data_IF_952010395604
#
_entry.id   IF_952010395604
#
_cell.length_a   1.000
_cell.length_b   1.000
_cell.length_c   1.000
_cell.angle_alpha   90.00
_cell.angle_beta   90.00
_cell.angle_gamma   90.00
#
_symmetry.space_group_name_H-M   'P 1'
#
loop_
_entity.id
_entity.type
_entity.pdbx_description
1 polymer ?
#
# COMPACT_ATOMS: atom_id res chain seq x y z
N UNK A 1 5.60 -24.70 -3.75
CA UNK A 1 5.70 -23.73 -2.48
C UNK A 1 7.41 -23.76 -1.80
N UNK A 2 7.66 -22.53 -1.28
CA UNK A 2 9.06 -22.42 -0.94
C UNK A 2 9.08 -22.65 0.20
N UNK A 3 8.15 -22.85 1.06
CA UNK A 3 8.15 -23.31 2.11
C UNK A 3 8.36 -24.94 2.57
N UNK A 4 7.82 -25.80 1.25
CA UNK A 4 8.58 -27.07 1.27
C UNK A 4 9.62 -27.60 0.72
N UNK A 5 10.10 -26.00 -0.23
CA UNK A 5 11.25 -26.25 -0.47
C UNK A 5 12.40 -26.22 0.72
N UNK A 6 12.31 -25.22 1.36
CA UNK A 6 13.45 -25.22 2.43
C UNK A 6 13.00 -26.29 4.10
N UNK A 7 12.09 -26.91 3.73
CA UNK A 7 11.53 -27.91 5.04
C UNK A 7 10.83 -26.82 6.03
N UNK A 8 10.53 -25.72 5.78
CA UNK A 8 9.45 -24.78 7.07
C UNK A 8 8.52 -25.27 7.21
N UNK A 9 7.74 -25.57 8.38
CA UNK A 9 6.56 -25.72 8.48
C UNK A 9 5.26 -25.13 8.09
N UNK A 10 4.02 -25.47 7.66
CA UNK A 10 2.85 -24.37 6.75
C UNK A 10 1.85 -24.31 7.65
N UNK A 11 1.59 -23.20 8.55
CA UNK A 11 0.25 -22.79 9.32
C UNK A 11 -0.54 -22.69 7.67
N UNK A 12 -1.91 -23.23 8.44
CA UNK A 12 -2.96 -23.02 6.62
C UNK A 12 -4.31 -21.77 7.63
N UNK A 13 -4.93 -21.16 7.11
CA UNK A 13 -5.99 -20.24 7.15
C UNK A 13 -6.77 -20.57 5.86
N UNK A 14 -8.22 -20.29 6.17
CA UNK A 14 -9.52 -20.67 5.17
C UNK A 14 -9.31 -18.65 5.24
N UNK A 15 -9.20 -18.00 5.72
CA UNK A 15 -8.80 -16.18 5.31
C UNK A 15 -7.95 -16.10 4.22
N UNK A 16 -8.66 -15.45 2.49
CA UNK A 16 -8.08 -15.27 1.82
C UNK A 16 -7.07 -14.03 2.34
N UNK A 17 -5.93 -13.86 2.01
CA UNK A 17 -5.14 -12.35 2.07
C UNK A 17 -3.95 -12.83 2.24
N UNK A 18 -3.22 -11.60 1.04
CA UNK A 18 -2.08 -11.13 0.90
C UNK A 18 -0.97 -10.77 1.53
N UNK A 19 0.46 -10.97 1.69
CA UNK A 19 1.24 -10.27 2.21
C UNK A 19 1.22 -8.84 2.13
N UNK A 20 1.05 -8.10 1.10
CA UNK A 20 0.93 -6.70 1.15
C UNK A 20 -0.23 -6.49 2.06
N UNK A 21 -0.88 -6.66 2.16
CA UNK A 21 -2.09 -6.75 3.11
C UNK A 21 -1.87 -6.84 4.30
N UNK A 22 -0.92 -7.18 5.08
CA UNK A 22 -0.89 -6.96 6.21
C UNK A 22 1.01 -6.67 6.49
N UNK A 23 0.64 -5.73 7.77
CA UNK A 23 1.28 -5.67 8.25
C UNK A 23 1.88 -5.19 9.70
N UNK A 24 3.12 -6.07 10.82
CA UNK A 24 2.80 -6.33 11.90
C UNK A 24 4.19 -5.50 12.36
N UNK A 25 4.34 -5.30 13.77
CA UNK A 25 5.24 -4.01 14.45
C UNK A 25 6.40 -4.92 14.88
N UNK A 26 5.81 -6.08 15.16
CA UNK A 26 6.84 -7.44 16.02
C UNK A 26 6.96 -7.63 17.63
N UNK A 27 5.50 -6.35 17.77
CA UNK A 27 5.06 -6.37 19.33
C UNK A 27 4.28 -6.78 19.31
N UNK A 28 3.13 -7.26 18.42
CA UNK A 28 1.88 -7.78 18.63
C UNK A 28 0.91 -6.83 18.18
N UNK A 29 1.11 -6.10 17.94
CA UNK A 29 0.05 -5.21 16.58
C UNK A 29 0.00 -5.59 15.58
N UNK A 30 -1.37 -5.78 14.90
CA UNK A 30 -1.53 -5.57 13.49
C UNK A 30 -2.09 -4.67 13.21
N UNK A 31 -1.97 -4.39 11.61
CA UNK A 31 -2.54 -3.08 11.08
C UNK A 31 -3.36 -3.61 9.93
N UNK A 32 -4.57 -4.02 9.86
CA UNK A 32 -5.52 -3.91 8.83
C UNK A 32 -6.25 -3.28 7.77
N UNK A 33 -6.58 -3.61 6.77
CA UNK A 33 -7.63 -2.52 6.11
C UNK A 33 -9.18 -3.18 5.74
N UNK A 34 -9.89 -2.79 6.61
CA UNK A 34 -11.19 -3.21 6.36
C UNK A 34 -11.89 -3.27 5.10
N UNK A 35 -11.68 -2.14 4.26
CA UNK A 35 -12.42 -2.53 2.80
C UNK A 35 -11.75 -4.00 1.96
N UNK A 36 -10.52 -3.87 2.40
CA UNK A 36 -9.54 -4.95 1.52
C UNK A 36 -10.15 -6.25 2.06
N UNK A 37 -10.31 -6.26 3.50
CA UNK A 37 -10.10 -7.99 4.10
C UNK A 37 -11.47 -8.12 4.30
N UNK A 38 -12.98 -7.58 3.84
CA UNK A 38 -14.13 -7.32 3.91
C UNK A 38 -14.12 -7.86 2.84
N UNK A 39 -13.80 -7.65 1.27
CA UNK A 39 -14.09 -7.87 -0.02
C UNK A 39 -13.12 -9.21 -0.47
N UNK A 40 -12.28 -9.52 0.18
CA UNK A 40 -11.47 -11.15 0.22
C UNK A 40 -12.24 -12.10 1.31
N UNK A 41 -12.69 -11.81 1.73
CA UNK A 41 -13.35 -12.42 2.77
C UNK A 41 -15.30 -12.59 2.74
N UNK A 42 -15.75 -12.62 1.76
CA UNK A 42 -17.53 -12.38 1.97
C UNK A 42 -17.83 -13.80 2.78
N UNK A 43 -18.65 -13.20 3.76
CA UNK A 43 -19.50 -14.27 4.89
C UNK A 43 -18.43 -14.20 6.15
N UNK A 44 -17.61 -13.42 6.47
CA UNK A 44 -16.89 -13.88 7.40
C UNK A 44 -17.29 -12.90 8.37
N UNK A 45 -17.40 -13.05 9.37
CA UNK A 45 -17.47 -11.62 10.78
C UNK A 45 -15.72 -11.30 11.10
N UNK A 46 -15.75 -9.48 10.96
CA UNK A 46 -15.10 -9.00 12.02
C UNK A 46 -14.49 -9.66 12.96
N UNK A 47 -15.19 -10.64 13.67
CA UNK A 47 -14.70 -10.75 15.13
C UNK A 47 -13.76 -12.35 14.76
N UNK A 48 -14.80 -12.99 13.98
CA UNK A 48 -13.85 -14.29 13.19
C UNK A 48 -12.48 -14.05 12.45
N UNK A 49 -12.25 -13.11 11.63
CA UNK A 49 -11.60 -12.55 11.40
C UNK A 49 -10.37 -12.23 12.19
N UNK A 50 -10.79 -11.18 13.35
CA UNK A 50 -9.39 -10.87 14.00
C UNK A 50 -9.18 -12.31 15.10
N UNK A 51 -9.84 -12.90 15.58
CA UNK A 51 -9.30 -14.54 15.93
C UNK A 51 -8.54 -15.19 15.51
N UNK A 52 -8.87 -15.92 13.45
CA UNK A 52 -7.82 -15.75 12.68
C UNK A 52 -6.93 -15.28 12.75
N UNK A 53 -6.68 -13.65 12.27
CA UNK A 53 -5.67 -13.04 12.63
C UNK A 53 -4.69 -13.39 13.76
N UNK A 54 -5.38 -12.89 15.00
CA UNK A 54 -4.20 -13.27 16.50
C UNK A 54 -3.83 -14.75 16.46
N UNK A 55 -4.33 -15.85 15.96
CA UNK A 55 -3.97 -17.23 15.79
C UNK A 55 -2.76 -17.44 14.54
N UNK A 56 -3.00 -17.02 13.57
CA UNK A 56 -1.95 -17.04 12.40
C UNK A 56 -0.59 -16.44 12.75
N UNK A 57 -0.78 -15.12 13.32
CA UNK A 57 0.28 -13.76 13.17
C UNK A 57 0.72 -13.40 14.57
N UNK A 58 0.33 -14.29 15.57
CA UNK A 58 0.57 -14.40 17.01
C UNK A 58 0.59 -13.13 17.28
N UNK A 59 -0.32 -12.23 16.89
CA UNK A 59 -0.87 -11.03 17.57
C UNK A 59 -1.71 -10.81 18.50
N UNK A 60 -1.74 -9.65 19.24
CA UNK A 60 -2.69 -9.50 20.15
C UNK A 60 -3.87 -8.26 20.25
N UNK A 61 -3.14 -7.33 19.33
CA UNK A 61 -4.18 -6.29 18.98
C UNK A 61 -4.26 -6.17 17.37
N UNK A 62 -5.07 -5.46 16.98
CA UNK A 62 -5.44 -5.39 15.38
C UNK A 62 -6.28 -3.98 15.56
N UNK A 63 -5.16 -2.82 14.34
CA UNK A 63 -5.81 -1.12 13.90
C UNK A 63 -6.74 -1.51 12.74
N UNK A 64 -8.10 -1.44 12.36
CA UNK A 64 -8.47 -1.15 11.50
C UNK A 64 -8.54 -0.28 10.74
N UNK A 65 -7.59 -0.14 10.05
CA UNK A 65 -7.87 1.64 8.98
C UNK A 65 -8.95 0.87 8.00
N UNK A 66 -9.50 1.92 7.31
CA UNK A 66 -10.76 1.72 6.33
C UNK A 66 -10.26 1.43 5.00
N UNK A 67 -9.86 2.59 4.29
CA UNK A 67 -9.57 2.53 2.61
C UNK A 67 -8.36 3.49 2.62
N UNK A 68 -7.72 2.38 1.64
CA UNK A 68 -6.34 2.94 1.10
C UNK A 68 -6.21 4.10 0.29
N UNK A 69 -5.62 4.71 -0.66
CA UNK A 69 -5.31 4.98 -1.76
C UNK A 69 -6.21 5.07 -2.75
N UNK A 70 -6.40 6.30 -3.92
CA UNK A 70 -8.01 5.67 -4.71
C UNK A 70 -7.22 5.34 -6.02
N UNK A 71 -5.37 4.95 -6.26
CA UNK A 71 -4.88 4.66 -6.94
C UNK A 71 -4.45 3.46 -7.03
N UNK A 72 -4.82 3.25 -5.77
CA UNK A 72 -4.44 1.69 -5.49
C UNK A 72 -5.46 0.67 -6.00
N UNK A 73 -6.97 0.99 -6.91
CA UNK A 73 -7.84 0.39 -7.21
C UNK A 73 -7.92 -0.73 -7.77
N UNK A 74 -8.51 -1.97 -6.37
CA UNK A 74 -8.38 -3.56 -6.76
C UNK A 74 -8.69 -3.59 -8.64
N UNK A 75 -7.83 -4.53 -9.37
CA UNK A 75 -7.65 -4.88 -10.12
C UNK A 75 -9.00 -5.61 -10.69
N UNK A 76 -10.06 -6.20 -10.36
CA UNK A 76 -10.92 -6.90 -11.00
C UNK A 76 -12.15 -5.26 -11.22
N UNK A 77 -11.72 -4.64 -9.99
CA UNK A 77 -12.62 -3.23 -10.22
C UNK A 77 -12.35 -1.92 -10.58
N UNK A 78 -11.31 -1.88 -11.26
CA UNK A 78 -10.45 -0.85 -12.09
C UNK A 78 -10.63 0.96 -11.78
N UNK A 79 -11.89 0.83 -12.33
CA UNK A 79 -12.69 2.11 -12.05
C UNK A 79 -12.35 2.83 -10.89
N UNK A 80 -11.44 4.10 -11.22
CA UNK A 80 -11.99 5.09 -9.97
C UNK A 80 -12.82 6.15 -9.65
N UNK A 81 -13.09 6.89 -10.66
CA UNK A 81 -14.05 7.66 -11.44
C UNK A 81 -13.78 8.04 -12.78
N UNK A 82 -15.14 8.22 -13.35
CA UNK A 82 -15.24 8.60 -14.67
C UNK A 82 -14.71 8.19 -15.76
N UNK A 83 -14.16 8.19 -16.02
CA UNK A 83 -13.09 8.14 -17.22
C UNK A 83 -11.69 7.41 -16.92
N UNK A 84 -11.07 7.58 -15.12
CA UNK A 84 -10.01 7.29 -15.04
C UNK A 84 -10.16 5.76 -13.95
N UNK A 85 -8.96 5.39 -14.00
CA UNK A 85 -9.10 3.48 -14.44
C UNK A 85 -6.94 3.60 -13.51
N UNK A 86 -7.26 2.28 -12.59
CA UNK A 86 -5.92 1.83 -12.00
C UNK A 86 -5.87 0.25 -11.47
N UNK A 87 -5.45 0.01 -11.44
CA UNK A 87 -4.77 -1.26 -11.33
C UNK A 87 -4.03 -1.71 -10.21
N UNK A 88 -4.39 -2.64 -8.62
CA UNK A 88 -3.86 -2.41 -7.64
C UNK A 88 -4.36 -3.24 -7.00
N UNK A 89 -4.67 -3.31 -5.90
CA UNK A 89 -4.69 -4.38 -4.78
C UNK A 89 -6.04 -4.02 -4.21
N UNK A 90 -6.80 -2.91 -4.32
CA UNK A 90 -7.65 -2.57 -3.55
C UNK A 90 -7.26 -1.33 -2.43
N UNK A 91 -6.43 -0.88 -2.12
CA UNK A 91 -5.95 -0.20 -1.25
C UNK A 91 -5.07 -1.13 0.00
N UNK A 92 -3.92 -1.98 -0.61
CA UNK A 92 -3.67 -2.87 0.86
C UNK A 92 -2.48 -1.77 1.92
N UNK A 93 -2.45 -2.29 3.00
CA UNK A 93 -1.60 -0.95 3.82
C UNK A 93 -0.21 -1.07 3.61
N UNK A 94 0.60 -1.98 2.62
CA UNK A 94 1.56 -1.60 2.44
C UNK A 94 1.75 -0.31 1.30
N UNK A 95 0.82 -0.03 0.37
CA UNK A 95 0.75 1.45 -0.21
C UNK A 95 0.75 2.18 0.94
N UNK A 96 -0.06 2.45 1.79
CA UNK A 96 0.23 3.69 2.41
C UNK A 96 -0.09 3.95 4.06
N UNK A 97 0.42 2.51 5.06
CA UNK A 97 0.48 2.58 6.64
C UNK A 97 1.58 1.56 6.60
N UNK A 98 2.64 2.03 7.09
CA UNK A 98 3.71 1.21 7.36
C UNK A 98 4.37 1.83 8.86
N UNK A 99 4.73 0.26 9.24
CA UNK A 99 5.64 0.30 10.92
C UNK A 99 6.91 0.81 10.48
N UNK A 100 7.74 1.26 11.28
CA UNK A 100 9.10 1.50 11.07
C UNK A 100 10.10 1.19 12.34
N UNK A 101 8.77 0.86 13.30
CA UNK A 101 9.17 0.09 14.63
C UNK A 101 7.68 -0.21 15.54
N UNK A 102 8.41 -0.29 16.69
CA UNK A 102 6.90 -0.86 17.56
C UNK A 102 5.85 0.01 18.19
N UNK A 103 6.17 1.19 17.94
CA UNK A 103 5.50 2.21 18.03
C UNK A 103 5.07 3.32 17.25
N UNK A 104 5.35 3.41 16.10
CA UNK A 104 5.70 4.33 15.02
C UNK A 104 5.28 4.01 13.53
N UNK A 105 4.44 5.06 13.10
CA UNK A 105 3.97 4.43 11.90
C UNK A 105 4.33 5.54 10.97
N UNK A 106 4.33 5.31 9.53
CA UNK A 106 4.37 5.98 8.48
C UNK A 106 2.94 6.24 8.14
N UNK A 107 2.52 7.26 7.46
CA UNK A 107 0.96 7.41 7.24
C UNK A 107 1.27 8.11 5.49
N UNK A 108 1.04 7.99 4.57
CA UNK A 108 0.92 8.34 3.71
C UNK A 108 0.02 9.80 3.30
N UNK A 109 0.21 10.91 2.71
CA UNK A 109 -0.22 11.94 3.22
C UNK A 109 -0.24 13.18 2.23
N UNK A 110 -1.07 13.33 0.87
CA UNK A 110 -1.05 13.99 0.07
C UNK A 110 -0.82 15.15 0.12
N UNK A 111 -0.10 16.31 -0.20
CA UNK A 111 0.09 17.97 -0.10
C UNK A 111 -0.57 18.70 -0.17
N UNK A 112 -1.05 19.82 0.54
CA UNK A 112 -2.05 20.62 0.66
C UNK A 112 -2.10 21.37 -0.76
N UNK A 113 -1.08 21.32 -1.68
CA UNK A 113 -0.91 21.98 -2.95
C UNK A 113 -1.41 21.10 -3.62
N UNK A 114 -1.69 19.44 -4.09
CA UNK A 114 -1.89 18.62 -4.25
C UNK A 114 -3.63 18.27 -4.66
N UNK A 115 -4.10 19.01 -3.70
CA UNK A 115 -5.43 18.93 -3.29
C UNK A 115 -6.50 19.49 -4.31
N UNK A 116 -5.70 20.42 -4.91
CA UNK A 116 -6.28 20.78 -6.54
C UNK A 116 -6.96 19.32 -7.24
N UNK A 117 -5.98 18.48 -7.23
CA UNK A 117 -6.51 17.64 -8.31
C UNK A 117 -7.56 16.57 -7.11
N UNK A 118 -8.95 15.80 -7.47
CA UNK A 118 -9.75 15.44 -7.39
C UNK A 118 -9.52 14.29 -6.46
N UNK A 119 -9.00 13.23 -7.20
CA UNK A 119 -8.27 12.19 -6.65
C UNK A 119 -7.28 12.15 -5.60
N UNK A 120 -6.50 13.04 -5.44
CA UNK A 120 -5.33 13.42 -4.23
C UNK A 120 -6.28 14.01 -2.90
N UNK A 121 -7.51 14.77 -3.80
CA UNK A 121 -8.15 14.97 -2.53
C UNK A 121 -9.21 13.85 -1.68
N UNK A 122 -9.38 12.77 -2.71
CA UNK A 122 -10.19 11.55 -2.00
C UNK A 122 -9.20 11.00 -1.15
N UNK A 123 -7.77 10.53 -1.60
CA UNK A 123 -7.22 9.61 -0.99
C UNK A 123 -6.74 10.48 0.62
N UNK A 124 -6.75 12.03 0.33
CA UNK A 124 -6.58 12.84 1.63
C UNK A 124 -7.59 12.59 2.79
N UNK A 125 -8.69 12.45 2.24
CA UNK A 125 -10.26 12.47 3.01
C UNK A 125 -9.81 10.65 3.76
N UNK A 126 -9.65 9.72 3.21
CA UNK A 126 -9.36 8.62 3.66
C UNK A 126 -8.39 8.82 4.35
N UNK A 127 -6.93 9.36 4.13
CA UNK A 127 -6.16 9.12 5.18
C UNK A 127 -6.71 9.89 6.24
N UNK A 128 -7.22 11.01 6.01
CA UNK A 128 -7.55 11.91 7.63
C UNK A 128 -8.76 10.76 8.60
N UNK A 129 -9.41 9.87 7.60
CA UNK A 129 -10.16 8.65 8.87
C UNK A 129 -8.89 7.84 9.32
N UNK A 130 -8.20 7.45 8.52
CA UNK A 130 -7.00 6.51 8.89
C UNK A 130 -6.29 7.42 10.19
N UNK A 131 -5.95 8.19 9.79
CA UNK A 131 -5.34 9.33 10.95
C UNK A 131 -5.40 9.56 12.41
N UNK A 132 -7.45 9.15 12.47
CA UNK A 132 -8.42 9.77 13.52
C UNK A 132 -8.26 8.50 14.54
N UNK A 133 -8.29 7.36 13.50
CA UNK A 133 -8.29 5.69 14.02
C UNK A 133 -6.79 5.29 14.83
N UNK A 134 -5.36 6.00 13.75
CA UNK A 134 -4.00 5.98 14.61
C UNK A 134 -3.96 6.61 15.51
N UNK A 135 -4.32 7.95 15.98
CA UNK A 135 -4.01 8.63 16.71
C UNK A 135 -5.09 8.50 18.04
N UNK A 136 -6.09 8.02 17.89
CA UNK A 136 -6.92 7.38 19.08
C UNK A 136 -6.47 6.15 19.59
N UNK A 137 -5.60 5.04 19.13
CA UNK A 137 -5.36 3.79 19.45
C UNK A 137 -4.43 4.01 20.82
N UNK A 138 -4.50 2.92 21.06
CA UNK A 138 -3.57 2.88 23.28
C UNK A 138 -3.21 1.50 23.10
N UNK A 139 -1.99 1.29 23.10
CA UNK A 139 -1.60 -0.53 23.32
C UNK A 139 -1.75 -0.80 24.74
N UNK A 140 -1.32 -1.89 24.86
CA UNK A 140 -1.45 -2.29 26.32
C UNK A 140 -0.98 -1.64 27.52
N UNK A 141 0.07 -0.86 27.42
CA UNK A 141 0.72 -0.29 28.16
C UNK A 141 -0.23 1.10 28.37
N UNK A 142 -1.11 1.51 27.65
CA UNK A 142 -1.78 2.91 27.55
C UNK A 142 -0.91 3.84 26.49
N UNK A 143 0.30 3.22 25.89
CA UNK A 143 1.43 3.80 24.61
C UNK A 143 0.48 4.28 23.86
N UNK A 144 0.33 6.22 22.90
CA UNK A 144 0.33 6.51 21.55
C UNK A 144 0.72 5.84 20.97
N UNK A 145 0.82 5.52 19.47
CA UNK A 145 1.53 5.73 18.25
C UNK A 145 1.76 6.91 17.86
N UNK A 146 2.88 7.00 17.30
CA UNK A 146 3.63 7.96 16.94
C UNK A 146 3.57 7.89 15.52
N UNK A 147 2.64 8.56 15.04
CA UNK A 147 1.98 8.97 13.53
C UNK A 147 2.74 9.67 12.69
N UNK A 148 3.45 9.29 11.64
CA UNK A 148 4.18 10.54 10.69
C UNK A 148 4.33 10.40 9.50
N UNK A 149 3.85 11.61 9.05
CA UNK A 149 3.18 11.84 7.35
C UNK A 149 4.47 12.10 6.94
N UNK A 150 3.83 11.44 5.45
CA UNK A 150 4.82 11.48 4.53
C UNK A 150 3.94 11.77 2.88
N UNK A 151 4.69 12.42 2.52
CA UNK A 151 4.47 12.93 0.90
C UNK A 151 3.55 11.60 0.08
N UNK A 152 2.42 11.88 -0.70
CA UNK A 152 2.16 10.64 -2.06
C UNK A 152 3.09 11.05 -3.19
N UNK A 153 2.90 10.46 -3.72
CA UNK A 153 4.00 10.73 -5.19
C UNK A 153 2.87 11.37 -5.98
N UNK A 154 3.37 12.81 -7.00
CA UNK A 154 2.48 13.04 -7.75
C UNK A 154 1.93 12.36 -8.52
N UNK A 155 0.36 12.85 -8.91
CA UNK A 155 -0.60 11.87 -10.09
C UNK A 155 0.48 11.97 -11.47
N UNK A 156 0.50 10.59 -11.76
CA UNK A 156 0.79 10.57 -13.32
C UNK A 156 -0.06 9.89 -14.01
N UNK A 157 -0.80 10.09 -15.39
CA UNK A 157 -1.14 9.88 -16.32
C UNK A 157 -1.05 9.25 -17.49
N UNK A 158 -1.29 8.03 -17.89
CA UNK A 158 -1.00 7.81 -19.20
C UNK A 158 -2.49 7.61 -19.96
N UNK A 159 -2.56 8.09 -21.32
CA UNK A 159 -3.49 7.82 -22.04
C UNK A 159 -3.56 6.26 -22.14
N UNK A 160 -4.73 5.33 -22.41
CA UNK A 160 -4.65 4.25 -23.23
C UNK A 160 -6.01 4.45 -23.92
N UNK A 161 -5.90 4.00 -25.60
CA UNK A 161 -6.76 3.32 -26.44
C UNK A 161 -7.38 2.53 -26.09
N UNK A 162 -8.68 1.97 -25.95
CA UNK A 162 -9.53 0.83 -25.73
C UNK A 162 -9.25 0.09 -26.93
N UNK A 163 -8.82 -1.30 -26.71
CA UNK A 163 -8.53 -2.14 -28.04
C UNK A 163 -8.99 -3.80 -27.71
N UNK A 164 -10.06 -4.00 -28.67
CA UNK A 164 -10.62 -5.13 -28.44
C UNK A 164 -9.48 -6.31 -28.77
N UNK A 165 -8.37 -6.20 -28.92
CA UNK A 165 -7.50 -7.24 -29.41
C UNK A 165 -6.66 -7.50 -27.57
N UNK A 166 -6.48 -6.80 -26.44
CA UNK A 166 -5.94 -6.65 -25.42
C UNK A 166 -6.90 -7.35 -24.51
N UNK A 167 -6.93 -8.41 -23.63
CA UNK A 167 -7.59 -9.89 -22.97
C UNK A 167 -8.25 -8.60 -21.88
N UNK A 168 -7.18 -7.73 -21.35
CA UNK A 168 -7.67 -7.24 -20.15
C UNK A 168 -8.64 -5.92 -20.56
N UNK A 169 -8.65 -5.30 -21.46
CA UNK A 169 -9.56 -4.16 -22.43
C UNK A 169 -11.19 -5.01 -22.42
N UNK A 170 -10.88 -6.45 -22.99
CA UNK A 170 -12.11 -6.89 -23.09
C UNK A 170 -12.96 -6.91 -21.96
N UNK A 171 -11.92 -7.39 -21.22
CA UNK A 171 -12.88 -7.68 -19.58
C UNK A 171 -13.22 -6.07 -19.14
N UNK A 172 -12.70 -4.50 -19.59
CA UNK A 172 -12.87 -3.38 -18.92
C UNK A 172 -14.06 -3.14 -19.91
N UNK A 173 -14.26 -3.33 -21.28
CA UNK A 173 -15.21 -3.01 -22.24
C UNK A 173 -16.84 -3.63 -21.55
N UNK A 174 -16.38 -4.70 -21.33
CA UNK A 174 -17.41 -5.88 -20.71
C UNK A 174 -18.23 -5.07 -19.17
N UNK A 175 -17.58 -4.98 -18.42
CA UNK A 175 -17.73 -5.02 -17.24
C UNK A 175 -18.37 -2.82 -17.16
N UNK A 176 -18.13 -2.08 -18.46
CA UNK A 176 -18.04 -0.72 -18.10
C UNK A 176 -19.11 -0.56 -19.62
N UNK A 177 -20.32 -0.97 -19.31
CA UNK A 177 -21.07 -0.12 -20.83
C UNK A 177 -21.25 0.77 -20.95
N UNK A 178 -20.52 1.76 -20.75
CA UNK A 178 -20.64 3.17 -21.43
C UNK A 178 -18.69 3.45 -21.99
N UNK A 179 -18.20 2.28 -21.99
CA UNK A 179 -16.95 2.16 -23.20
C UNK A 179 -17.00 1.37 -24.29
N UNK A 180 -16.18 2.09 -24.88
CA UNK A 180 -15.80 1.89 -26.33
C UNK A 180 -15.19 1.26 -27.54
N UNK A 181 -15.00 0.65 -28.10
CA UNK A 181 -13.49 0.18 -28.61
C UNK A 181 -13.43 1.40 -29.46
N UNK A 182 -11.54 2.14 -29.35
CA UNK A 182 -11.61 3.20 -29.79
C UNK A 182 -11.76 4.57 -28.53
N UNK A 183 -12.12 3.89 -28.04
CA UNK A 183 -12.02 5.79 -26.51
C UNK A 183 -10.86 5.73 -25.91
N UNK A 184 -10.40 6.53 -25.32
CA UNK A 184 -9.17 7.16 -24.55
C UNK A 184 -9.48 7.25 -23.03
N UNK A 185 -8.89 6.19 -22.36
CA UNK A 185 -9.12 6.25 -20.67
C UNK A 185 -8.13 6.53 -20.04
N UNK A 186 -7.64 7.84 -19.22
CA UNK A 186 -6.86 7.97 -18.20
C UNK A 186 -6.75 6.91 -17.02
N UNK A 187 -5.61 6.20 -17.22
CA UNK A 187 -4.75 5.21 -16.57
C UNK A 187 -3.86 5.73 -15.43
N UNK A 188 -4.37 5.54 -14.21
CA UNK A 188 -3.05 5.89 -13.04
C UNK A 188 -2.30 4.81 -12.67
N UNK A 189 -1.21 4.75 -12.15
CA UNK A 189 -0.60 3.94 -11.91
C UNK A 189 -0.81 3.51 -10.12
N UNK A 190 -0.79 2.47 -9.51
CA UNK A 190 -0.52 2.56 -8.17
C UNK A 190 1.08 2.56 -7.68
N UNK A 191 1.30 4.28 -6.84
CA UNK A 191 2.37 4.77 -6.77
C UNK A 191 2.64 5.24 -5.35
N UNK A 192 3.28 4.61 -4.45
CA UNK A 192 3.35 5.13 -3.35
C UNK A 192 5.01 5.34 -2.80
N UNK A 193 5.08 5.84 -1.93
CA UNK A 193 6.73 6.19 -1.06
C UNK A 193 6.88 5.09 0.13
N UNK A 194 5.82 4.40 0.47
CA UNK A 194 5.06 3.71 1.30
C UNK A 194 5.39 2.11 1.36
N UNK A 195 5.70 1.76 -0.33
CA UNK A 195 5.61 0.73 -0.94
C UNK A 195 7.51 0.56 -0.97
N UNK A 196 7.94 0.83 0.05
CA UNK A 196 9.39 0.51 0.26
C UNK A 196 9.61 -0.75 0.50
N UNK A 197 11.16 -1.29 0.60
CA UNK A 197 11.60 -2.37 1.03
C UNK A 197 12.72 -2.09 2.39
N UNK A 198 12.84 -2.95 3.22
CA UNK A 198 13.01 -2.91 4.77
C UNK A 198 13.90 -3.93 4.50
N UNK A 199 15.43 -4.35 4.90
CA UNK A 199 16.29 -4.79 4.82
C UNK A 199 17.23 -5.00 5.94
N UNK A 200 18.24 -5.69 6.61
CA UNK A 200 18.86 -5.77 7.73
C UNK A 200 19.59 -4.19 7.24
N UNK A 201 20.80 -4.57 6.53
CA UNK A 201 21.72 -3.43 6.71
C UNK A 201 20.93 -2.16 5.50
N UNK A 202 19.75 -2.17 4.81
CA UNK A 202 19.27 -1.09 3.53
C UNK A 202 18.12 -0.86 3.30
N UNK A 203 17.48 0.37 3.00
CA UNK A 203 15.94 0.92 2.76
C UNK A 203 16.00 0.89 1.45
N UNK A 204 15.20 0.27 0.97
CA UNK A 204 15.02 0.60 -0.88
C UNK A 204 13.61 1.33 -0.43
N UNK A 205 13.87 2.42 -1.11
CA UNK A 205 12.05 3.62 -0.87
C UNK A 205 12.29 4.38 -2.29
N UNK A 206 11.41 4.30 -2.51
CA UNK A 206 10.63 4.40 -3.93
C UNK A 206 11.24 6.33 -4.52
N UNK A 207 11.60 6.31 -5.45
CA UNK A 207 11.68 7.71 -5.87
C UNK A 207 11.24 8.22 -7.37
N UNK A 208 10.74 8.97 -7.83
CA UNK A 208 10.71 9.51 -8.97
C UNK A 208 10.72 10.48 -9.48
N UNK A 209 11.31 11.16 -8.71
CA UNK A 209 12.43 12.72 -9.55
C UNK A 209 13.33 12.11 -10.98
N UNK A 210 13.30 12.77 -12.13
CA UNK A 210 14.23 12.64 -12.90
C UNK A 210 14.34 13.88 -13.42
N UNK A 211 15.84 14.21 -13.51
CA UNK A 211 16.47 15.54 -14.53
C UNK A 211 15.29 16.14 -15.66
N UNK A 212 14.77 17.03 -15.39
CA UNK A 212 13.48 17.75 -16.26
C UNK A 212 12.41 17.67 -15.75
N UNK A 213 12.31 16.21 -15.11
CA UNK A 213 10.47 16.87 -13.86
C UNK A 213 10.52 18.00 -12.97
N UNK A 214 9.23 17.92 -12.48
CA UNK A 214 9.22 19.24 -11.91
C UNK A 214 9.82 19.00 -10.12
N UNK A 215 10.34 20.24 -10.20
CA UNK A 215 10.76 20.44 -8.45
C UNK A 215 9.96 20.00 -7.64
N UNK A 216 8.61 20.34 -7.75
CA UNK A 216 8.05 19.42 -6.37
C UNK A 216 8.15 17.88 -6.28
N UNK A 217 8.27 17.08 -7.43
CA UNK A 217 8.74 16.10 -7.26
C UNK A 217 10.01 15.59 -6.91
N UNK A 218 11.02 16.25 -6.95
CA UNK A 218 12.08 16.52 -6.13
C UNK A 218 12.04 16.65 -4.20
N UNK A 219 11.22 17.64 -4.38
CA UNK A 219 11.35 18.07 -2.64
C UNK A 219 10.65 16.92 -2.64
N UNK A 220 9.57 15.96 -2.50
CA UNK A 220 8.61 14.73 -2.09
C UNK A 220 9.77 13.76 -2.01
N UNK A 221 10.73 13.59 -3.26
CA UNK A 221 11.80 12.75 -3.24
C UNK A 221 13.09 13.13 -1.91
N UNK A 222 12.94 13.70 -1.90
CA UNK A 222 14.22 14.42 -0.70
C UNK A 222 13.54 14.25 0.95
N UNK A 223 12.41 14.75 0.52
CA UNK A 223 11.36 14.80 2.11
C UNK A 223 11.36 13.25 2.62
N UNK A 224 11.11 12.64 1.47
CA UNK A 224 10.90 11.05 2.32
C UNK A 224 12.07 10.35 2.69
N UNK A 225 13.01 10.72 1.23
CA UNK A 225 14.84 10.48 1.67
C UNK A 225 14.79 10.82 3.19
N UNK A 226 15.29 12.52 3.22
CA UNK A 226 15.48 12.38 5.21
C UNK A 226 14.36 12.08 5.81
N UNK A 227 13.58 11.47 5.67
CA UNK A 227 12.63 10.92 6.88
C UNK A 227 12.98 9.39 7.26
N UNK A 228 13.56 8.69 5.83
CA UNK A 228 14.00 7.53 6.07
C UNK A 228 15.36 7.48 6.70
N UNK A 229 16.16 8.48 6.49
CA UNK A 229 17.58 8.45 6.71
C UNK A 229 17.67 8.88 8.68
N UNK A 230 16.67 9.43 9.30
CA UNK A 230 16.03 9.59 10.34
C UNK A 230 16.08 8.74 10.92
N UNK A 231 15.03 7.87 10.61
CA UNK A 231 14.38 6.52 11.21
C UNK A 231 14.85 5.66 11.12
N UNK A 232 16.21 5.45 10.03
CA UNK A 232 16.85 4.15 10.17
C UNK A 232 18.33 4.63 9.84
N UNK A 233 18.92 5.79 11.04
CA UNK A 233 20.38 5.82 10.87
C UNK A 233 21.86 5.14 10.68
N UNK A 234 21.63 3.89 10.97
CA UNK A 234 22.22 2.83 10.83
C UNK A 234 22.15 2.02 9.56
N UNK A 235 21.48 2.52 8.32
CA UNK A 235 20.66 1.52 7.65
C UNK A 235 21.35 2.33 6.05
N UNK A 236 21.76 1.79 5.25
CA UNK A 236 21.88 2.83 3.89
C UNK A 236 20.53 2.73 3.17
N UNK A 237 19.95 4.31 2.88
CA UNK A 237 18.75 4.60 2.37
C UNK A 237 19.08 4.79 0.75
N UNK A 238 18.60 3.46 0.14
CA UNK A 238 18.80 2.83 -1.74
C UNK A 238 17.58 3.83 -2.12
N UNK A 239 17.41 4.93 -3.07
CA UNK A 239 16.33 5.40 -4.32
C UNK A 239 16.20 4.26 -4.99
N UNK A 240 15.44 4.17 -5.31
CA UNK A 240 14.84 3.72 -6.39
C UNK A 240 13.88 4.21 -7.56
N UNK A 241 13.64 3.81 -8.64
CA UNK A 241 12.80 4.60 -9.71
C UNK A 241 11.58 3.01 -9.88
N UNK A 242 10.75 3.03 -9.37
CA UNK A 242 9.74 1.99 -9.48
C UNK A 242 8.46 1.98 -10.26
N UNK A 243 8.85 3.17 -11.41
CA UNK A 243 7.50 3.49 -12.11
C UNK A 243 7.16 1.88 -13.09
N UNK A 244 8.02 1.23 -13.61
CA UNK A 244 7.91 0.24 -14.20
C UNK A 244 6.72 -1.04 -13.70
N UNK A 245 7.22 -0.86 -12.45
CA UNK A 245 6.23 -1.66 -11.97
C UNK A 245 4.97 -1.13 -11.17
N UNK A 246 4.90 -0.10 -10.92
CA UNK A 246 3.65 0.87 -10.49
C UNK A 246 2.39 0.82 -11.59
N UNK A 247 3.24 0.74 -12.99
CA UNK A 247 2.60 0.48 -13.58
C UNK A 247 1.77 -0.69 -14.20
N UNK A 248 2.01 -1.95 -13.69
CA UNK A 248 1.66 -3.07 -13.24
C UNK A 248 0.95 -3.15 -12.33
N UNK A 249 0.95 -2.39 -11.38
CA UNK A 249 0.09 -2.66 -9.64
C UNK A 249 1.29 -3.30 -9.01
N UNK A 250 1.41 -2.20 -7.32
CA UNK A 250 2.44 -1.99 -6.91
C UNK A 250 3.46 -1.44 -6.87
N UNK A 251 4.09 -1.94 -5.75
CA UNK A 251 5.93 -1.52 -5.82
C UNK A 251 6.73 -2.32 -5.31
N UNK A 252 8.26 -1.27 -4.93
CA UNK A 252 9.24 -2.73 -4.58
C UNK A 252 8.85 -3.67 -3.53
N UNK A 253 7.90 -3.36 -2.70
CA UNK A 253 7.40 -4.10 -1.27
C UNK A 253 6.72 -5.18 -1.86
N UNK A 254 5.63 -5.08 -3.02
CA UNK A 254 4.73 -5.75 -3.42
C UNK A 254 5.28 -7.02 -4.23
N UNK A 255 6.64 -7.13 -4.73
CA UNK A 255 7.17 -7.82 -5.56
C UNK A 255 8.60 -8.86 -4.78
N UNK A 256 8.39 -8.71 -3.19
CA UNK A 256 9.81 -8.88 -2.68
C UNK A 256 8.75 -10.18 -1.39
N UNK A 257 9.43 -10.70 -0.57
CA UNK A 257 9.43 -11.48 0.45
C UNK A 257 10.46 -11.54 1.02
N UNK A 258 10.73 -11.02 2.45
CA UNK A 258 11.57 -11.28 3.46
C UNK A 258 11.45 -12.84 4.17
N UNK A 259 12.51 -13.41 4.70
CA UNK A 259 12.47 -14.65 5.08
C UNK A 259 13.51 -13.92 6.30
N UNK A 260 12.80 -14.01 7.37
CA UNK A 260 13.59 -13.08 8.64
C UNK A 260 14.51 -14.55 9.23
N UNK A 261 15.51 -13.91 9.74
CA UNK A 261 16.65 -15.11 10.42
C UNK A 261 16.05 -15.97 11.57
N UNK A 262 16.05 -16.98 11.92
CA UNK A 262 16.21 -17.87 12.96
C UNK A 262 16.83 -16.79 14.43
N UNK A 263 15.77 -16.44 15.11
CA UNK A 263 15.87 -15.84 16.64
C UNK A 263 17.11 -17.05 17.38
N UNK A 264 16.92 -17.99 17.60
CA UNK A 264 17.66 -19.24 18.52
C UNK A 264 19.45 -19.28 18.05
N UNK A 265 19.88 -18.51 16.63
CA UNK A 265 20.99 -18.59 16.19
C UNK A 265 22.04 -17.20 16.97
#
# INVERSE_FOLDING_TARGET
>A
MIARRLGLPVVHSNLVIEGGAVEVNGSGILLQVEAVTMQRNPGWSTDSMEQEFKGIFGVHDIIWLKDGPVDDTWYMEPRVHGNVFSQGTGGHVDEFCRFVNDSTVLLAWPDDADLSDSLQLITRRRMEVNLRILEQFRDRSGRALQVIKVPTPEMEFNPHVMNAARSYDQMLLKDNEDLQVGDTIRYIPAASYLNFLLTNGRVFVPAYWHEGEPASMKEKDDRMQAVMKKLFPDRSIVQVDPREINWRGGGVHCWTQQQPTDRSK
#
